data_IF_214190228145
#
_entry.id   IF_214190228145
#
_cell.length_a   1.000
_cell.length_b   1.000
_cell.length_c   1.000
_cell.angle_alpha   90.00
_cell.angle_beta   90.00
_cell.angle_gamma   90.00
#
_symmetry.space_group_name_H-M   'P 1'
#
loop_
_entity.id
_entity.type
_entity.pdbx_description
1 polymer ?
#
# COMPACT_ATOMS: atom_id res chain seq x y z
N UNK A 1 -17.78 -24.67 21.58
CA UNK A 1 -18.75 -24.29 21.84
C UNK A 1 -19.63 -24.64 20.18
N UNK A 2 -20.81 -25.89 20.05
CA UNK A 2 -21.15 -25.64 18.63
C UNK A 2 -22.41 -24.89 18.82
N UNK A 3 -22.48 -24.49 17.36
CA UNK A 3 -22.84 -22.98 17.30
C UNK A 3 -23.98 -23.43 16.34
N UNK A 4 -25.52 -22.96 16.09
CA UNK A 4 -26.57 -23.22 15.99
C UNK A 4 -27.19 -22.79 14.61
N UNK A 5 -26.51 -22.46 14.28
CA UNK A 5 -26.71 -21.64 12.53
C UNK A 5 -26.85 -22.93 11.90
N UNK A 6 -26.63 -23.93 11.63
CA UNK A 6 -26.73 -25.21 10.91
C UNK A 6 -28.08 -25.98 10.84
N UNK A 7 -29.04 -25.47 11.93
CA UNK A 7 -30.42 -26.29 11.99
C UNK A 7 -31.19 -25.25 11.55
N UNK A 8 -32.48 -25.84 10.89
CA UNK A 8 -33.44 -25.43 10.53
C UNK A 8 -34.44 -25.87 11.72
N UNK A 9 -35.33 -25.48 12.23
CA UNK A 9 -36.75 -25.70 13.05
C UNK A 9 -38.05 -26.03 12.24
N UNK A 10 -38.27 -27.25 11.95
CA UNK A 10 -39.41 -27.38 10.85
C UNK A 10 -40.70 -27.11 12.08
N UNK A 11 -41.13 -26.04 11.96
CA UNK A 11 -42.51 -25.24 13.00
C UNK A 11 -43.22 -26.55 12.81
N UNK A 12 -43.65 -27.40 12.45
CA UNK A 12 -44.96 -28.04 11.95
C UNK A 12 -44.73 -29.31 13.07
N UNK A 13 -43.49 -29.93 13.02
CA UNK A 13 -42.76 -31.03 13.57
C UNK A 13 -41.73 -31.28 14.87
N UNK A 14 -41.66 -30.49 15.57
CA UNK A 14 -40.39 -29.74 16.58
C UNK A 14 -39.17 -30.96 15.82
N UNK A 15 -38.73 -30.92 14.56
CA UNK A 15 -37.67 -31.16 14.32
C UNK A 15 -36.47 -30.07 13.88
N UNK A 16 -35.35 -30.54 14.19
CA UNK A 16 -34.43 -30.19 13.97
C UNK A 16 -33.64 -30.90 12.76
N UNK A 17 -33.56 -30.08 11.53
CA UNK A 17 -32.51 -31.09 10.34
C UNK A 17 -31.82 -29.94 9.95
N UNK A 18 -30.58 -30.59 9.65
CA UNK A 18 -29.46 -30.14 9.30
C UNK A 18 -29.84 -29.66 8.17
N UNK A 19 -29.23 -28.24 7.80
CA UNK A 19 -28.85 -27.41 6.22
C UNK A 19 -27.99 -27.79 5.03
N UNK A 20 -27.47 -29.03 5.37
CA UNK A 20 -26.34 -29.50 4.77
C UNK A 20 -26.17 -31.03 3.82
N UNK A 21 -27.54 -31.70 4.88
CA UNK A 21 -27.65 -33.21 4.62
C UNK A 21 -29.31 -33.43 4.91
N UNK A 22 -29.95 -34.21 4.66
CA UNK A 22 -30.96 -34.45 4.78
C UNK A 22 -31.61 -35.51 5.67
N UNK A 23 -30.84 -35.17 7.21
CA UNK A 23 -30.83 -35.74 8.24
C UNK A 23 -31.59 -34.69 9.48
N UNK A 24 -32.42 -35.32 9.97
CA UNK A 24 -33.37 -34.75 11.00
C UNK A 24 -33.23 -35.20 12.20
N UNK A 25 -33.72 -34.31 13.04
CA UNK A 25 -33.17 -35.09 14.76
C UNK A 25 -34.10 -34.27 15.74
N UNK A 26 -35.05 -34.91 16.48
CA UNK A 26 -35.57 -34.67 17.18
C UNK A 26 -35.09 -34.15 18.50
N UNK A 27 -33.86 -33.41 18.56
CA UNK A 27 -33.17 -32.25 19.61
C UNK A 27 -32.05 -31.35 19.00
N UNK A 28 -32.47 -30.41 19.69
CA UNK A 28 -31.56 -29.39 19.29
C UNK A 28 -29.64 -29.82 19.80
N UNK A 29 -29.85 -30.56 20.75
CA UNK A 29 -28.20 -30.98 21.33
C UNK A 29 -28.28 -31.83 20.22
N UNK A 30 -28.53 -33.03 19.71
CA UNK A 30 -28.32 -33.89 18.70
C UNK A 30 -27.97 -33.79 17.58
N UNK A 31 -29.06 -32.27 17.16
CA UNK A 31 -28.45 -32.07 15.58
C UNK A 31 -26.78 -31.20 15.98
N UNK A 32 -26.64 -30.57 16.66
CA UNK A 32 -25.66 -29.60 16.94
C UNK A 32 -24.20 -30.51 17.24
N UNK A 33 -24.48 -31.30 17.60
CA UNK A 33 -23.45 -32.82 17.93
C UNK A 33 -22.96 -33.34 16.33
N UNK A 34 -24.03 -34.07 15.59
CA UNK A 34 -24.11 -34.04 14.08
C UNK A 34 -23.47 -32.98 13.51
N UNK A 35 -23.97 -31.81 13.26
CA UNK A 35 -23.13 -30.50 12.52
C UNK A 35 -21.37 -30.31 12.71
N UNK A 36 -21.27 -30.83 14.30
CA UNK A 36 -19.74 -30.25 14.68
C UNK A 36 -18.93 -31.81 14.02
N UNK A 37 -19.43 -33.06 13.77
CA UNK A 37 -18.58 -34.26 13.83
C UNK A 37 -18.76 -34.90 12.51
N UNK A 38 -19.54 -34.28 11.77
CA UNK A 38 -19.81 -34.99 10.19
C UNK A 38 -18.57 -34.97 9.32
N UNK A 39 -17.86 -35.54 8.93
CA UNK A 39 -16.69 -35.29 7.80
C UNK A 39 -17.80 -34.72 7.07
N UNK A 40 -18.45 -35.12 6.52
CA UNK A 40 -19.82 -34.78 5.19
C UNK A 40 -19.63 -33.48 4.98
N UNK A 41 -19.59 -32.55 6.32
CA UNK A 41 -19.49 -31.12 6.22
C UNK A 41 -17.57 -30.43 6.10
N UNK A 42 -17.11 -30.65 5.03
CA UNK A 42 -15.62 -29.93 4.52
C UNK A 42 -15.43 -28.22 4.58
N UNK A 43 -15.90 -27.99 6.15
CA UNK A 43 -15.99 -26.70 5.79
C UNK A 43 -14.79 -25.66 5.90
N UNK A 44 -15.13 -24.29 5.29
CA UNK A 44 -14.64 -24.14 5.32
C UNK A 44 -15.07 -22.40 6.59
N UNK A 45 -14.29 -21.61 7.39
CA UNK A 45 -14.68 -21.05 8.28
C UNK A 45 -14.39 -19.19 8.65
N UNK A 46 -15.55 -18.85 8.65
CA UNK A 46 -14.30 -17.15 8.37
C UNK A 46 -14.22 -16.79 10.17
N UNK A 47 -12.93 -16.79 9.85
CA UNK A 47 -11.91 -15.91 11.39
C UNK A 47 -12.79 -14.53 12.42
N UNK A 48 -13.30 -14.09 11.50
CA UNK A 48 -14.09 -13.06 12.27
C UNK A 48 -15.30 -12.82 12.72
N UNK A 49 -16.36 -13.68 11.85
CA UNK A 49 -17.81 -13.80 12.42
C UNK A 49 -17.92 -15.20 13.27
N UNK A 50 -17.10 -16.15 12.92
CA UNK A 50 -16.93 -17.62 13.31
C UNK A 50 -18.07 -18.61 12.33
N UNK A 51 -18.83 -18.02 11.34
CA UNK A 51 -19.67 -18.69 10.56
C UNK A 51 -19.21 -19.86 9.47
N UNK A 52 -19.80 -20.35 9.43
CA UNK A 52 -18.95 -21.71 8.67
C UNK A 52 -19.84 -21.95 7.77
N UNK A 53 -19.30 -22.04 6.46
CA UNK A 53 -19.51 -22.47 4.97
C UNK A 53 -19.41 -23.50 4.14
N UNK A 54 -19.97 -24.13 3.12
CA UNK A 54 -20.56 -25.67 2.86
C UNK A 54 -19.19 -25.67 1.77
N UNK A 55 -18.76 -24.47 1.29
CA UNK A 55 -17.90 -24.46 0.45
C UNK A 55 -16.50 -23.37 0.53
N UNK A 56 -15.41 -23.36 -0.02
CA UNK A 56 -15.10 -22.42 -0.02
C UNK A 56 -14.98 -20.92 -0.85
N UNK A 57 -15.91 -21.37 -2.00
CA UNK A 57 -16.96 -20.37 -2.76
C UNK A 57 -17.39 -19.39 -2.22
N UNK A 58 -18.54 -20.41 -1.33
CA UNK A 58 -19.38 -19.73 -0.17
C UNK A 58 -18.69 -18.95 0.78
N UNK A 59 -17.67 -18.93 1.20
CA UNK A 59 -16.84 -18.39 1.98
C UNK A 59 -16.47 -16.99 1.52
N UNK A 60 -15.83 -17.10 0.49
CA UNK A 60 -15.44 -16.41 -0.58
C UNK A 60 -16.31 -15.29 -0.83
N UNK A 61 -17.59 -15.30 -1.48
CA UNK A 61 -18.57 -14.62 -1.30
C UNK A 61 -18.88 -13.47 -0.22
N UNK A 62 -19.22 -14.62 0.77
CA UNK A 62 -19.42 -14.30 1.90
C UNK A 62 -18.34 -13.19 3.06
N UNK A 63 -17.10 -13.07 2.61
CA UNK A 63 -16.05 -12.08 2.84
C UNK A 63 -16.34 -10.94 1.81
N UNK A 64 -16.13 -11.29 0.80
CA UNK A 64 -16.70 -10.08 0.14
C UNK A 64 -18.05 -9.27 0.16
N UNK A 65 -18.80 -9.60 0.73
CA UNK A 65 -20.47 -9.40 0.61
C UNK A 65 -20.89 -8.90 1.74
N UNK A 66 -20.24 -9.54 2.89
CA UNK A 66 -20.35 -9.51 4.25
C UNK A 66 -20.38 -8.00 5.05
N UNK A 67 -21.60 -7.43 5.44
CA UNK A 67 -21.58 -5.77 6.30
C UNK A 67 -20.87 -5.90 7.40
N UNK A 68 -21.05 -7.21 7.71
CA UNK A 68 -20.25 -7.44 9.05
C UNK A 68 -18.55 -6.93 9.12
N UNK A 69 -17.93 -7.62 8.17
CA UNK A 69 -16.68 -7.59 7.75
C UNK A 69 -15.88 -5.91 7.20
N UNK A 70 -16.99 -5.38 6.79
CA UNK A 70 -16.47 -4.35 6.59
C UNK A 70 -16.34 -2.78 7.98
N UNK A 71 -15.90 -3.58 8.85
CA UNK A 71 -15.10 -3.01 10.17
C UNK A 71 -14.09 -2.22 10.86
N UNK A 72 -13.71 -1.40 10.81
CA UNK A 72 -12.10 -0.67 10.88
C UNK A 72 -12.67 -1.20 12.56
N UNK A 73 -10.95 -2.12 12.97
CA UNK A 73 -10.77 -2.30 13.73
C UNK A 73 -10.30 -0.91 15.08
N UNK A 74 -10.00 -0.11 14.15
CA UNK A 74 -9.08 0.89 15.36
C UNK A 74 -10.22 2.28 15.43
N UNK A 75 -11.27 2.12 15.02
CA UNK A 75 -12.11 3.05 14.72
C UNK A 75 -13.79 2.60 14.92
N UNK A 76 -14.26 1.84 14.80
CA UNK A 76 -15.31 0.81 15.03
C UNK A 76 -16.56 1.21 13.69
N UNK A 77 -16.14 2.09 12.81
CA UNK A 77 -16.54 3.04 11.91
C UNK A 77 -16.72 1.54 10.66
N UNK A 78 -17.95 1.40 10.54
CA UNK A 78 -18.44 0.88 9.35
C UNK A 78 -18.65 1.25 7.85
N UNK A 79 -18.18 0.27 6.93
CA UNK A 79 -17.77 1.08 5.46
C UNK A 79 -19.14 -0.06 4.33
N UNK A 80 -18.67 0.06 3.32
CA UNK A 80 -20.09 -0.03 1.88
C UNK A 80 -19.35 -1.44 1.30
N UNK A 81 -17.84 -1.75 1.54
CA UNK A 81 -17.17 -2.40 0.84
C UNK A 81 -15.52 -2.64 1.46
N UNK A 82 -14.87 -3.29 1.11
CA UNK A 82 -13.28 -4.30 1.09
C UNK A 82 -12.18 -2.79 0.83
N UNK A 83 -12.65 -2.39 -0.23
CA UNK A 83 -12.02 -1.30 -0.89
C UNK A 83 -11.99 0.33 -0.14
N UNK A 84 -12.84 0.61 0.57
CA UNK A 84 -13.87 1.35 1.01
C UNK A 84 -12.84 1.28 2.57
N UNK A 85 -12.97 0.33 2.83
CA UNK A 85 -12.08 0.06 4.03
C UNK A 85 -10.27 -0.31 3.76
N UNK A 86 -9.83 -0.23 3.06
CA UNK A 86 -8.44 -0.17 2.87
C UNK A 86 -7.96 1.40 3.02
N UNK A 87 -9.09 2.10 2.05
CA UNK A 87 -9.09 3.29 1.38
C UNK A 87 -8.98 4.34 3.10
N UNK A 88 -10.34 3.84 3.72
CA UNK A 88 -10.19 4.95 5.45
C UNK A 88 -9.29 4.18 5.82
N UNK A 89 -8.76 2.91 6.42
CA UNK A 89 -7.76 2.83 7.04
C UNK A 89 -6.32 3.58 6.69
N UNK A 90 -5.74 3.60 5.27
CA UNK A 90 -4.97 4.51 4.90
C UNK A 90 -5.59 5.92 5.43
N UNK A 91 -6.50 6.78 4.94
CA UNK A 91 -6.71 8.26 4.81
C UNK A 91 -6.76 8.17 6.04
N UNK A 92 -7.91 7.40 6.99
CA UNK A 92 -8.25 7.58 8.47
C UNK A 92 -7.50 7.49 9.57
N UNK A 93 -6.55 6.60 9.25
CA UNK A 93 -5.44 5.90 9.96
C UNK A 93 -4.30 6.34 9.87
N UNK A 94 -3.56 6.70 8.87
CA UNK A 94 -2.46 6.20 7.86
C UNK A 94 -1.70 4.71 8.31
N UNK A 95 -2.82 3.82 7.93
CA UNK A 95 -2.44 2.82 8.21
C UNK A 95 -1.84 2.23 6.45
N UNK A 96 -0.59 1.35 6.45
CA UNK A 96 -0.26 0.92 4.85
C UNK A 96 -0.94 -0.79 5.10
N UNK A 97 -1.84 -0.98 3.99
CA UNK A 97 -2.72 -2.10 4.03
C UNK A 97 -1.92 -3.15 3.95
N UNK A 98 -0.75 -3.51 3.38
CA UNK A 98 0.81 -4.22 2.70
C UNK A 98 1.30 -5.46 4.34
N UNK A 99 1.77 -3.94 4.69
CA UNK A 99 1.96 -4.74 6.46
C UNK A 99 1.23 -4.20 7.49
N UNK A 100 0.45 -3.18 7.27
CA UNK A 100 -0.83 -3.16 8.94
C UNK A 100 -0.31 -2.25 9.29
N UNK A 101 1.01 -1.72 8.86
CA UNK A 101 1.85 -0.54 9.78
C UNK A 101 1.56 0.90 9.48
N UNK A 102 1.57 1.60 10.61
CA UNK A 102 0.72 2.82 11.28
C UNK A 102 1.88 4.09 11.27
N UNK A 103 1.36 4.77 10.72
CA UNK A 103 2.03 6.16 10.54
C UNK A 103 1.63 7.35 11.21
N UNK A 104 2.58 8.84 11.43
CA UNK A 104 1.87 9.98 12.42
C UNK A 104 0.85 10.73 11.04
N UNK A 105 1.28 10.72 10.30
CA UNK A 105 0.33 11.39 9.04
C UNK A 105 0.70 10.59 7.53
N UNK A 106 0.45 11.25 6.66
CA UNK A 106 -0.42 10.49 5.30
C UNK A 106 0.98 10.93 4.53
N UNK A 107 2.09 11.96 4.87
CA UNK A 107 3.59 11.92 4.07
C UNK A 107 4.35 10.81 4.31
N UNK A 108 4.32 10.10 6.09
CA UNK A 108 5.13 9.17 6.01
C UNK A 108 4.49 7.92 5.69
N UNK A 109 3.08 7.65 5.28
CA UNK A 109 2.70 6.19 4.72
C UNK A 109 2.95 6.47 3.62
N UNK A 110 2.75 7.45 2.98
CA UNK A 110 3.21 7.47 1.81
C UNK A 110 4.66 6.81 1.25
N UNK A 111 5.58 8.00 1.92
CA UNK A 111 7.37 7.37 2.09
C UNK A 111 7.30 5.86 2.01
N UNK A 112 6.61 5.44 3.36
CA UNK A 112 6.71 3.94 3.59
C UNK A 112 6.49 2.91 2.63
N UNK A 113 5.16 3.48 1.57
CA UNK A 113 4.99 2.24 0.85
C UNK A 113 6.11 2.07 -0.36
N UNK A 114 7.12 3.02 -0.25
CA UNK A 114 8.22 3.17 -1.32
C UNK A 114 8.61 1.60 -1.42
N UNK A 115 8.94 1.43 0.42
CA UNK A 115 9.87 -0.02 0.93
C UNK A 115 9.18 -1.33 0.39
N UNK A 116 8.07 -1.34 -0.22
CA UNK A 116 7.17 -2.10 -0.92
C UNK A 116 7.54 -2.41 -2.42
N UNK A 117 8.06 -1.56 -2.96
CA UNK A 117 8.62 -2.00 -4.38
C UNK A 117 10.15 -2.99 -4.39
N UNK A 118 9.65 -3.12 -5.54
CA UNK A 118 11.18 -3.90 -5.89
C UNK A 118 11.99 -2.97 -6.22
N UNK A 119 13.77 -3.02 -5.63
CA UNK A 119 14.73 -2.19 -5.75
C UNK A 119 15.22 -2.30 -7.01
N UNK A 120 14.79 -1.97 -8.06
CA UNK A 120 15.42 -2.48 -9.28
C UNK A 120 16.18 -0.71 -10.08
N UNK A 121 16.79 0.14 -9.07
CA UNK A 121 17.19 1.37 -9.87
C UNK A 121 18.18 1.44 -8.97
N UNK A 122 19.39 0.90 -10.48
CA UNK A 122 20.86 0.90 -9.98
C UNK A 122 21.38 2.39 -9.43
N UNK A 123 21.89 2.35 -8.92
CA UNK A 123 23.72 3.49 -8.74
C UNK A 123 23.82 3.77 -9.73
N UNK A 124 24.45 5.26 -10.40
CA UNK A 124 24.97 5.53 -11.29
C UNK A 124 26.61 5.65 -11.33
N UNK A 125 26.63 5.52 -9.62
CA UNK A 125 28.33 5.05 -9.10
C UNK A 125 28.64 4.58 -8.77
N UNK A 126 28.09 3.12 -8.17
CA UNK A 126 27.59 2.07 -7.76
C UNK A 126 27.13 0.85 -7.51
N UNK A 127 27.88 -0.20 -7.18
CA UNK A 127 26.87 -1.12 -7.39
C UNK A 127 25.60 -1.26 -6.52
N UNK A 128 24.76 -0.73 -5.88
CA UNK A 128 23.82 -0.37 -4.90
C UNK A 128 22.39 -0.03 -5.33
N UNK A 129 21.09 -0.92 -5.73
CA UNK A 129 20.24 -0.33 -5.64
C UNK A 129 19.17 0.19 -4.71
N UNK A 130 18.27 1.11 -5.42
CA UNK A 130 17.26 0.94 -4.66
C UNK A 130 15.48 1.46 -5.26
N UNK A 131 14.51 1.45 -4.68
CA UNK A 131 13.07 1.43 -4.91
C UNK A 131 12.53 2.13 -5.89
N UNK A 132 13.06 3.57 -5.66
CA UNK A 132 12.75 4.98 -6.45
C UNK A 132 14.31 5.22 -6.78
N UNK A 133 13.85 6.54 -7.83
CA UNK A 133 15.05 7.18 -7.92
C UNK A 133 15.07 8.12 -7.26
N UNK A 134 14.31 9.23 -6.42
CA UNK A 134 14.52 10.05 -5.10
C UNK A 134 15.51 9.38 -4.33
N UNK A 135 15.44 8.13 -4.03
CA UNK A 135 16.15 7.31 -2.78
C UNK A 135 17.72 6.87 -3.62
N UNK A 136 17.66 6.53 -4.71
CA UNK A 136 19.67 7.02 -4.98
C UNK A 136 19.53 8.25 -5.54
N UNK A 137 18.94 9.28 -5.95
CA UNK A 137 19.46 10.59 -6.04
C UNK A 137 19.56 10.76 -4.10
N UNK A 138 19.20 11.01 -3.05
CA UNK A 138 19.45 10.47 -2.28
C UNK A 138 20.84 11.06 -1.75
N UNK A 139 20.68 8.91 -2.09
CA UNK A 139 22.48 8.27 -1.61
C UNK A 139 23.41 8.59 -1.86
N UNK A 140 23.46 9.35 -3.30
CA UNK A 140 24.47 10.41 -3.76
C UNK A 140 24.48 11.42 -3.17
N UNK A 141 23.26 12.54 -2.68
CA UNK A 141 23.30 13.73 -2.08
C UNK A 141 24.09 13.72 -0.78
N UNK A 142 24.04 12.43 0.22
CA UNK A 142 24.00 12.56 1.29
C UNK A 142 25.50 12.11 1.44
N UNK A 143 26.68 11.89 0.24
CA UNK A 143 27.90 11.89 -0.04
C UNK A 143 28.28 10.18 0.48
N UNK A 144 27.39 9.37 0.81
CA UNK A 144 27.40 8.36 0.86
C UNK A 144 27.63 7.02 -0.45
N UNK A 145 27.83 7.72 -1.55
CA UNK A 145 28.32 6.63 -2.58
C UNK A 145 29.56 6.18 -2.88
N UNK A 146 30.54 5.45 -3.43
CA UNK A 146 31.39 5.23 -3.57
C UNK A 146 32.70 6.05 -4.33
N UNK A 147 31.75 6.85 -5.20
CA UNK A 147 32.10 8.07 -6.24
C UNK A 147 32.48 9.35 -5.59
N UNK A 148 32.04 9.96 -4.06
CA UNK A 148 31.76 10.49 -3.45
C UNK A 148 31.24 11.87 -3.83
N UNK A 149 30.61 11.76 -4.63
CA UNK A 149 29.53 12.61 -5.27
C UNK A 149 28.31 13.07 -3.88
N UNK A 150 28.13 14.41 -3.78
CA UNK A 150 27.27 15.02 -2.77
C UNK A 150 25.89 16.16 -3.50
N UNK A 151 25.46 16.64 -2.48
CA UNK A 151 24.43 17.77 -2.71
C UNK A 151 25.07 18.91 -3.35
N UNK A 152 26.16 19.01 -3.64
CA UNK A 152 26.63 20.11 -4.21
C UNK A 152 26.75 19.36 -5.78
N UNK A 153 27.28 18.73 -5.90
CA UNK A 153 27.87 18.24 -7.25
C UNK A 153 26.54 17.93 -7.85
N UNK A 154 25.44 17.36 -7.20
CA UNK A 154 24.24 16.81 -7.96
C UNK A 154 23.82 18.28 -8.41
N UNK A 155 23.44 19.08 -7.43
CA UNK A 155 23.15 20.34 -7.58
C UNK A 155 23.94 21.58 -8.67
N UNK A 156 24.66 21.12 -9.12
CA UNK A 156 25.39 21.71 -10.26
C UNK A 156 25.68 21.28 -11.26
N UNK A 157 25.26 19.98 -11.52
CA UNK A 157 24.67 19.19 -12.76
C UNK A 157 23.50 19.42 -12.77
N UNK A 158 22.35 19.73 -12.30
CA UNK A 158 21.35 20.04 -12.39
C UNK A 158 20.99 21.23 -12.88
N UNK A 159 22.02 22.31 -12.55
CA UNK A 159 22.49 24.20 -12.86
C UNK A 159 22.89 24.13 -14.34
N UNK A 160 23.49 22.54 -15.07
CA UNK A 160 23.93 22.24 -15.73
C UNK A 160 22.94 21.84 -16.82
N UNK A 161 21.93 21.56 -16.38
CA UNK A 161 20.65 21.11 -17.51
C UNK A 161 20.13 21.89 -18.18
N UNK A 162 19.83 21.82 -19.65
CA UNK A 162 19.23 22.35 -20.44
C UNK A 162 18.04 23.21 -20.41
N UNK A 163 17.39 22.05 -19.16
CA UNK A 163 16.00 22.70 -18.74
C UNK A 163 15.96 23.28 -17.34
N UNK A 164 17.11 23.92 -16.72
CA UNK A 164 17.27 23.93 -15.35
C UNK A 164 16.38 25.10 -14.90
N UNK A 165 15.98 26.07 -16.08
CA UNK A 165 15.30 27.44 -15.55
C UNK A 165 13.98 26.64 -15.38
N UNK A 166 13.27 25.97 -16.27
CA UNK A 166 12.15 25.35 -15.56
C UNK A 166 12.00 24.25 -13.81
N UNK A 167 13.19 24.51 -13.35
CA UNK A 167 13.17 23.14 -11.87
C UNK A 167 14.09 24.21 -11.22
N UNK A 168 14.59 25.06 -11.53
CA UNK A 168 15.68 25.97 -10.42
C UNK A 168 15.37 27.15 -10.36
N UNK A 169 15.21 27.80 -8.82
CA UNK A 169 14.67 29.07 -8.17
C UNK A 169 16.34 29.41 -7.73
N UNK A 170 16.51 31.00 -7.50
CA UNK A 170 17.39 31.66 -6.92
C UNK A 170 16.77 32.34 -5.79
N UNK A 171 16.64 31.82 -4.77
CA UNK A 171 15.88 32.31 -3.55
C UNK A 171 16.98 33.16 -2.36
N UNK A 172 17.41 33.74 -3.34
CA UNK A 172 17.96 35.04 -2.58
C UNK A 172 19.60 34.69 -1.32
N UNK A 173 20.18 33.45 -2.06
CA UNK A 173 21.49 33.23 -1.57
C UNK A 173 22.41 31.60 -1.64
N UNK A 174 21.04 30.77 -1.91
CA UNK A 174 21.11 29.21 -2.27
C UNK A 174 20.41 28.57 -3.63
N UNK A 175 20.48 27.65 -3.98
CA UNK A 175 19.66 27.42 -4.99
C UNK A 175 18.78 26.43 -4.48
N UNK A 176 17.70 26.24 -5.02
CA UNK A 176 16.21 26.02 -4.72
C UNK A 176 15.91 25.02 -6.06
N UNK A 177 15.14 23.73 -5.85
CA UNK A 177 14.86 23.25 -6.88
C UNK A 177 13.00 23.63 -6.57
N UNK A 178 12.31 23.83 -7.72
CA UNK A 178 11.09 24.49 -7.59
C UNK A 178 10.03 23.01 -8.74
N UNK A 179 9.17 22.70 -8.41
CA UNK A 179 8.12 21.86 -9.27
C UNK A 179 7.36 22.48 -10.30
N UNK A 180 8.13 22.24 -11.40
CA UNK A 180 7.34 23.17 -12.64
C UNK A 180 5.66 23.08 -12.82
N UNK A 181 5.14 22.49 -12.18
CA UNK A 181 3.50 22.18 -12.07
C UNK A 181 2.85 22.45 -11.01
N UNK A 182 3.35 22.73 -10.10
CA UNK A 182 2.89 23.30 -8.45
C UNK A 182 3.73 24.67 -7.98
N UNK A 183 4.88 24.62 -8.56
CA UNK A 183 5.84 25.37 -7.67
C UNK A 183 5.88 25.50 -6.37
N UNK A 184 6.19 24.16 -6.00
CA UNK A 184 6.39 23.66 -4.81
C UNK A 184 8.25 23.73 -4.85
N UNK A 185 8.97 24.01 -3.78
CA UNK A 185 9.84 24.39 -3.27
C UNK A 185 10.81 23.46 -2.43
N UNK A 186 11.91 23.32 -3.02
CA UNK A 186 12.62 21.82 -2.41
C UNK A 186 14.02 21.96 -2.40
N UNK A 187 14.95 22.01 -1.37
CA UNK A 187 16.18 22.43 -1.05
C UNK A 187 17.24 21.31 -1.91
N UNK A 188 16.34 20.07 -2.44
CA UNK A 188 17.39 19.18 -2.95
C UNK A 188 16.85 18.18 -4.22
N UNK A 189 17.47 18.13 -4.82
CA UNK A 189 16.85 17.42 -6.65
C UNK A 189 16.11 16.15 -5.77
N UNK A 190 16.54 15.38 -4.83
CA UNK A 190 15.81 14.11 -4.59
C UNK A 190 14.46 14.23 -3.87
N UNK A 191 14.66 16.14 -3.18
CA UNK A 191 13.14 16.28 -2.88
C UNK A 191 12.34 16.60 -4.16
N UNK A 192 12.18 16.91 -5.01
CA UNK A 192 11.74 17.80 -5.91
C UNK A 192 11.24 16.10 -7.07
N UNK A 193 12.13 14.83 -6.76
CA UNK A 193 11.92 14.25 -7.30
C UNK A 193 11.37 12.88 -5.92
N UNK A 194 11.26 13.23 -5.21
CA UNK A 194 9.95 12.54 -4.27
C UNK A 194 8.65 13.07 -3.84
N UNK A 195 8.76 14.32 -4.91
CA UNK A 195 7.57 15.00 -5.40
C UNK A 195 6.72 14.73 -6.61
N UNK A 196 7.37 14.54 -7.24
CA UNK A 196 7.25 14.41 -8.70
C UNK A 196 6.47 12.76 -8.67
N UNK A 197 7.50 11.76 -7.99
CA UNK A 197 6.80 10.15 -7.91
C UNK A 197 6.09 10.13 -6.58
N UNK A 198 5.53 10.90 -6.06
CA UNK A 198 4.05 10.69 -5.61
C UNK A 198 2.65 11.78 -6.21
N UNK A 199 1.53 11.16 -5.63
CA UNK A 199 0.47 11.60 -6.23
C UNK A 199 0.12 13.14 -5.47
N UNK A 200 1.57 14.13 -5.36
CA UNK A 200 1.51 15.18 -4.33
C UNK A 200 0.88 16.34 -5.60
N UNK A 201 1.10 16.26 -6.79
CA UNK A 201 0.67 16.80 -7.81
C UNK A 201 0.32 16.29 -9.41
N UNK A 202 -1.12 16.93 -9.35
CA UNK A 202 -1.69 16.44 -10.75
C UNK A 202 -1.23 16.97 -12.42
N UNK A 203 -0.04 17.09 -12.16
CA UNK A 203 0.75 17.79 -13.67
C UNK A 203 1.91 16.00 -13.81
N UNK A 204 1.49 15.52 -15.50
CA UNK A 204 1.89 14.72 -15.73
C UNK A 204 3.48 15.46 -16.09
N UNK A 205 4.42 16.16 -15.03
CA UNK A 205 5.72 16.15 -15.84
C UNK A 205 7.11 15.19 -16.05
N UNK A 206 6.56 14.23 -16.17
CA UNK A 206 7.14 12.81 -16.82
C UNK A 206 6.93 13.02 -18.37
N UNK A 207 8.10 12.81 -19.09
CA UNK A 207 8.39 12.99 -20.63
C UNK A 207 9.06 14.88 -20.63
N UNK A 208 10.19 14.81 -20.40
CA UNK A 208 11.61 16.26 -21.39
C UNK A 208 12.66 16.74 -20.09
N UNK A 209 11.71 17.34 -19.43
CA UNK A 209 12.74 17.95 -18.30
C UNK A 209 13.22 17.22 -17.20
N UNK A 210 12.48 16.35 -16.56
CA UNK A 210 13.22 15.81 -15.67
C UNK A 210 14.09 14.18 -15.97
N UNK A 211 13.59 13.86 -17.12
CA UNK A 211 14.32 12.60 -18.18
C UNK A 211 15.90 13.13 -18.47
N UNK A 212 15.73 14.30 -18.97
CA UNK A 212 17.56 14.84 -19.25
C UNK A 212 18.20 15.55 -18.10
N UNK A 213 17.69 15.79 -16.54
CA UNK A 213 18.20 15.89 -15.93
C UNK A 213 18.85 14.39 -15.39
N UNK A 214 18.11 13.30 -15.12
CA UNK A 214 18.68 12.40 -14.44
C UNK A 214 19.62 11.55 -15.60
N UNK A 215 19.20 12.05 -17.00
CA UNK A 215 20.76 11.11 -17.96
C UNK A 215 21.82 12.27 -17.66
N UNK A 216 21.51 13.58 -17.54
CA UNK A 216 22.55 14.39 -17.06
C UNK A 216 23.38 13.97 -15.75
N UNK A 217 22.60 13.82 -14.68
CA UNK A 217 23.52 13.09 -13.75
C UNK A 217 23.65 11.87 -13.78
N UNK A 218 23.18 10.97 -14.32
CA UNK A 218 24.24 9.50 -14.35
C UNK A 218 25.34 9.94 -15.53
N UNK A 219 25.39 10.54 -16.49
CA UNK A 219 26.82 10.77 -17.34
C UNK A 219 27.73 11.71 -16.59
N UNK A 220 27.44 12.52 -15.80
CA UNK A 220 28.11 12.72 -14.53
C UNK A 220 28.81 12.16 -13.52
N UNK A 221 27.77 11.27 -13.17
CA UNK A 221 28.14 10.35 -12.18
C UNK A 221 29.48 9.37 -12.74
N UNK A 222 28.75 8.87 -13.55
CA UNK A 222 29.27 7.76 -14.30
C UNK A 222 31.11 7.90 -15.08
N UNK A 223 30.82 9.61 -15.00
CA UNK A 223 32.57 10.03 -15.25
C UNK A 223 33.33 9.83 -14.01
N UNK A 224 33.15 9.57 -13.03
CA UNK A 224 33.55 9.70 -11.75
C UNK A 224 34.19 8.15 -11.37
N UNK A 225 33.88 7.26 -12.27
CA UNK A 225 34.36 6.17 -11.91
C UNK A 225 35.52 5.73 -12.75
#
# INVERSE_FOLDING_TARGET
MARGNQLVLDEDDDEYSCNSCDRSFGSRHAALQHASNASIHRSEWCNRCSWLFISPDALRQHLANSSLHNHCDRCNYDVGDLSDLARHREDVHFQCCECMKVFQNQNNLRMHKQVHFERDVECYGCDREFATTSAMVLHLERGTCGIGTDSDDIADWALGCIYADMFTTNGGGSWSFECPGCNATFRYVSGLLQHIESDACDQELWNNPIDELLDLIESEARRLL
#
